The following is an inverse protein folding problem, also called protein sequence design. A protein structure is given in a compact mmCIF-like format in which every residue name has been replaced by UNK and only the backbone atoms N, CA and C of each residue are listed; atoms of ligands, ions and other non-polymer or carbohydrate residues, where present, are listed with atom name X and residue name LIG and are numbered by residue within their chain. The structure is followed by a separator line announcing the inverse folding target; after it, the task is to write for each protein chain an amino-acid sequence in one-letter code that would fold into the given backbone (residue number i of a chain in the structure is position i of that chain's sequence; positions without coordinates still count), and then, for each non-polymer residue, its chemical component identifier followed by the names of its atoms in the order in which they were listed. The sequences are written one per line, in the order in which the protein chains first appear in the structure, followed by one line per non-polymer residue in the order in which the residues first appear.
data_IF_202292122069
#
_entry.id   IF_202292122069
#
_cell.length_a   1.000
_cell.length_b   1.000
_cell.length_c   1.000
_cell.angle_alpha   90.00
_cell.angle_beta   90.00
_cell.angle_gamma   90.00
#
_symmetry.space_group_name_H-M   'P 1'
#
loop_
_entity.id
_entity.type
_entity.pdbx_description
1 polymer ?
#
# COMPACT_ATOMS: atom_id res chain seq x y z
N UNK A 1 3.00 -13.91 1.87
CA UNK A 1 2.01 -13.55 2.46
C UNK A 1 1.22 -11.86 2.35
N UNK A 2 -0.05 -12.59 1.28
CA UNK A 2 -0.90 -11.14 0.49
C UNK A 2 -1.38 -10.09 1.31
N UNK A 3 -1.91 -10.41 2.61
CA UNK A 3 -2.25 -9.54 3.59
C UNK A 3 -1.52 -9.63 4.74
N UNK A 4 -0.04 -8.69 5.00
CA UNK A 4 0.31 -8.96 6.03
C UNK A 4 -0.54 -8.60 7.54
N UNK A 5 0.31 -8.07 8.65
CA UNK A 5 -0.31 -7.91 9.95
C UNK A 5 0.28 -6.52 9.33
N UNK A 6 -0.49 -4.99 9.62
CA UNK A 6 -0.69 -3.64 9.20
C UNK A 6 -0.61 -2.84 10.96
N UNK A 7 -0.27 -3.19 11.34
CA UNK A 7 -0.29 -2.57 12.61
C UNK A 7 1.33 -1.52 12.52
N UNK A 8 1.33 -0.48 13.49
CA UNK A 8 2.37 0.46 13.01
C UNK A 8 3.57 -0.54 13.67
N UNK A 9 3.41 -1.39 14.60
CA UNK A 9 4.74 -2.34 15.06
C UNK A 9 4.95 -3.92 14.19
N UNK A 10 4.10 -3.98 13.22
CA UNK A 10 3.65 -5.09 12.69
C UNK A 10 5.43 -5.10 11.39
N UNK A 11 5.62 -6.10 10.98
CA UNK A 11 7.16 -6.92 10.24
C UNK A 11 7.17 -5.60 9.25
N UNK A 12 5.73 -5.33 8.78
CA UNK A 12 5.86 -4.83 7.02
C UNK A 12 5.85 -3.19 7.08
N UNK A 13 4.61 -2.50 7.83
CA UNK A 13 4.97 -1.27 7.66
C UNK A 13 6.56 -0.82 8.64
N UNK A 14 7.10 -1.88 9.68
CA UNK A 14 8.35 -1.51 10.15
C UNK A 14 9.57 -1.85 9.18
N UNK A 15 9.48 -2.31 7.91
CA UNK A 15 10.53 -2.59 6.98
C UNK A 15 10.66 -1.08 5.86
N UNK A 16 9.33 -0.52 5.69
CA UNK A 16 8.82 0.67 5.00
C UNK A 16 9.84 2.02 5.83
N UNK A 17 8.88 2.09 6.88
CA UNK A 17 9.92 2.72 7.90
C UNK A 17 11.46 2.98 7.53
N UNK A 18 12.08 1.59 8.06
CA UNK A 18 13.37 1.76 7.87
C UNK A 18 13.93 2.08 6.44
N UNK A 19 13.16 2.20 5.29
CA UNK A 19 13.56 2.22 4.38
C UNK A 19 13.30 4.00 4.03
N UNK A 20 12.77 4.42 5.06
CA UNK A 20 12.52 6.07 4.77
C UNK A 20 11.14 6.55 4.29
N UNK A 21 9.91 5.33 4.30
CA UNK A 21 8.75 5.34 3.78
C UNK A 21 7.96 5.51 4.99
N UNK A 22 7.48 6.47 6.00
CA UNK A 22 6.90 6.48 7.19
C UNK A 22 5.54 5.94 7.03
N UNK A 23 4.90 5.61 8.50
CA UNK A 23 3.54 4.79 8.04
C UNK A 23 1.94 5.89 7.25
N UNK A 24 1.84 6.38 7.76
CA UNK A 24 1.32 7.28 6.87
C UNK A 24 1.31 7.41 5.46
N UNK A 25 2.75 7.72 4.97
CA UNK A 25 2.85 7.68 3.79
C UNK A 25 2.66 6.20 2.96
N UNK A 26 3.27 5.53 3.55
CA UNK A 26 2.79 4.17 3.11
C UNK A 26 1.43 3.83 3.06
N UNK A 27 0.45 4.61 3.76
CA UNK A 27 -0.91 3.93 3.88
C UNK A 27 -1.90 4.98 2.49
N UNK A 28 -0.99 6.29 2.13
CA UNK A 28 -1.17 7.10 1.09
C UNK A 28 -0.40 6.46 0.04
N UNK A 29 0.23 5.63 0.05
CA UNK A 29 1.01 4.84 -1.43
C UNK A 29 -0.16 3.83 -1.59
N UNK A 30 -0.53 2.71 -0.90
CA UNK A 30 -1.24 1.63 -0.90
C UNK A 30 -2.51 1.87 -1.27
N UNK A 31 -3.35 3.42 -0.90
CA UNK A 31 -4.58 4.10 -1.11
C UNK A 31 -4.27 4.06 -2.85
N UNK A 32 -3.66 4.65 -2.98
CA UNK A 32 -3.13 5.48 -4.46
C UNK A 32 -2.66 4.32 -5.68
N UNK A 33 -2.23 2.82 -5.34
CA UNK A 33 -1.97 2.04 -6.23
C UNK A 33 -3.14 1.38 -6.15
N UNK A 34 -4.05 1.30 -5.01
CA UNK A 34 -5.30 0.74 -5.22
C UNK A 34 -6.46 1.37 -6.33
N UNK A 35 -6.20 2.67 -6.17
CA UNK A 35 -7.28 3.50 -7.14
C UNK A 35 -6.76 3.17 -8.54
N UNK A 36 -5.31 3.40 -9.04
CA UNK A 36 -4.32 3.18 -10.25
C UNK A 36 -5.00 1.67 -10.78
N UNK A 37 -5.07 0.63 -9.88
CA UNK A 37 -5.39 -0.61 -10.22
C UNK A 37 -6.78 -1.07 -10.43
N UNK A 38 -7.59 0.34 -9.69
CA UNK A 38 -8.97 0.22 -9.90
C UNK A 38 -9.11 1.06 -11.46
N UNK A 39 -9.03 1.78 -11.62
CA UNK A 39 -8.94 2.47 -13.35
C UNK A 39 -8.21 1.38 -14.32
N UNK A 40 -6.90 0.58 -14.21
CA UNK A 40 -6.88 0.07 -15.06
C UNK A 40 -7.71 -1.32 -15.39
N UNK A 41 -8.31 -1.62 -14.68
CA UNK A 41 -9.04 -3.03 -14.77
C UNK A 41 -10.88 -2.07 -15.32
N UNK A 42 -11.23 -1.03 -15.41
CA UNK A 42 -12.07 -0.03 -15.75
C UNK A 42 -12.11 0.02 -17.07
N UNK A 43 -10.64 0.66 -17.43
CA UNK A 43 -10.16 1.53 -18.73
C UNK A 43 -10.28 -0.11 -19.64
N UNK A 44 -10.09 -1.17 -19.03
CA UNK A 44 -9.99 -2.56 -19.79
C UNK A 44 -11.32 -3.09 -20.13
N UNK A 45 -12.35 -2.43 -19.52
CA UNK A 45 -13.73 -3.01 -19.67
C UNK A 45 -14.47 -2.29 -20.51
N UNK A 46 -14.52 -1.15 -20.76
CA UNK A 46 -14.64 -0.03 -21.91
C UNK A 46 -14.40 -0.63 -23.31
#
# INVERSE_FOLDING_TARGET
NTMPGFTQWSMYPLLWDNMGISYPDLIEHLVALAKESFDKREAHLL
#
